data_IF_693409823771
#
_entry.id   IF_693409823771
#
_cell.length_a   1.000
_cell.length_b   1.000
_cell.length_c   1.000
_cell.angle_alpha   90.00
_cell.angle_beta   90.00
_cell.angle_gamma   90.00
#
_symmetry.space_group_name_H-M   'P 1'
#
loop_
_entity.id
_entity.type
_entity.pdbx_description
1 polymer ?
#
# COMPACT_ATOMS: atom_id res chain seq x y z
N UNK A 1 -1.75 -10.39 -1.55
CA UNK A 1 -0.83 -9.77 -1.00
C UNK A 1 -0.89 -8.16 -1.52
N UNK A 2 -0.61 -7.46 -0.17
CA UNK A 2 -0.90 -6.29 0.04
C UNK A 2 0.07 -5.07 0.95
N UNK A 3 0.07 -4.48 0.42
CA UNK A 3 1.93 -3.56 0.93
C UNK A 3 1.80 -2.54 0.74
N UNK A 4 2.09 -1.39 2.18
CA UNK A 4 2.12 0.13 2.23
C UNK A 4 3.55 0.37 1.82
N UNK A 5 3.64 0.83 0.83
CA UNK A 5 5.25 1.57 0.18
C UNK A 5 4.68 3.34 -0.27
N UNK A 6 5.57 3.81 -0.84
CA UNK A 6 6.14 4.72 -1.55
C UNK A 6 6.38 6.16 0.03
N UNK A 7 7.84 7.23 -0.68
CA UNK A 7 8.12 7.73 0.12
C UNK A 7 7.57 8.64 1.81
N UNK A 8 6.69 8.49 1.35
CA UNK A 8 5.39 8.64 3.21
C UNK A 8 4.81 7.49 3.47
N UNK A 9 4.82 6.37 3.11
CA UNK A 9 4.37 5.10 3.28
C UNK A 9 2.48 5.29 3.24
N UNK A 10 2.36 6.30 2.16
CA UNK A 10 0.98 6.46 2.14
C UNK A 10 0.44 6.31 1.00
N UNK A 11 1.09 4.95 -0.22
CA UNK A 11 0.43 4.10 -0.99
C UNK A 11 -0.05 2.80 -1.26
N UNK A 12 -0.65 2.21 -0.51
CA UNK A 12 -1.33 0.99 -0.48
C UNK A 12 -1.14 0.45 -2.06
N UNK A 13 -0.38 -0.76 -2.27
CA UNK A 13 -0.17 -1.36 -3.20
C UNK A 13 -1.32 -2.99 -3.12
N UNK A 14 -2.43 -3.33 -3.93
CA UNK A 14 -2.40 -4.70 -3.78
C UNK A 14 -2.47 -5.08 -5.35
N UNK A 15 -2.08 -6.53 -4.92
CA UNK A 15 -2.02 -7.25 -6.09
C UNK A 15 -3.13 -8.74 -6.17
N UNK A 16 -3.63 -8.41 -6.92
CA UNK A 16 -5.03 -9.17 -7.89
C UNK A 16 -4.89 -9.84 -8.94
N UNK A 17 -4.26 -10.87 -8.53
CA UNK A 17 -4.19 -12.20 -9.78
C UNK A 17 -3.50 -11.94 -11.30
N UNK A 18 -3.69 -10.74 -11.90
CA UNK A 18 -2.58 -10.17 -13.14
C UNK A 18 -2.89 -8.93 -13.40
N UNK A 19 -3.01 -8.63 -12.20
CA UNK A 19 -3.46 -6.77 -11.89
C UNK A 19 -2.61 -6.73 -10.51
N UNK A 20 -2.16 -5.18 -11.04
CA UNK A 20 -1.21 -4.48 -9.76
C UNK A 20 -1.96 -3.40 -9.37
N UNK A 21 -2.94 -3.05 -8.45
CA UNK A 21 -3.96 -2.02 -8.20
C UNK A 21 -2.49 -0.86 -6.37
N UNK A 22 -2.48 0.35 -7.27
CA UNK A 22 -1.60 1.17 -6.44
C UNK A 22 -2.77 2.48 -6.14
N UNK A 23 -2.99 2.19 -4.85
CA UNK A 23 -4.14 3.66 -4.87
C UNK A 23 -3.29 4.62 -3.54
N UNK A 24 -3.38 5.46 -3.77
CA UNK A 24 -3.23 6.71 -2.78
C UNK A 24 -4.19 6.72 -1.75
N UNK A 25 -3.56 6.65 -0.28
CA UNK A 25 -4.50 6.69 1.01
C UNK A 25 -4.02 7.99 1.78
N UNK A 26 -5.18 8.32 2.54
CA UNK A 26 -4.09 9.24 3.48
C UNK A 26 -4.23 8.16 4.41
N UNK A 27 -4.08 7.13 4.64
CA UNK A 27 -3.74 6.15 5.66
C UNK A 27 -2.19 5.96 5.90
N UNK A 28 -1.49 6.39 7.07
CA UNK A 28 -0.06 5.64 7.13
C UNK A 28 -0.11 4.02 7.38
N UNK A 29 0.80 3.43 6.40
CA UNK A 29 0.78 2.18 7.10
C UNK A 29 1.68 1.55 8.50
N UNK A 30 0.68 1.20 9.36
CA UNK A 30 0.45 1.05 11.35
C UNK A 30 2.30 0.25 10.93
N UNK A 31 2.90 1.18 11.75
CA UNK A 31 4.45 0.16 11.99
C UNK A 31 4.06 -0.51 13.37
N UNK A 32 3.17 -1.57 13.36
CA UNK A 32 3.52 -2.01 14.82
C UNK A 32 4.83 -2.87 15.43
N UNK A 33 5.49 -1.90 16.12
CA UNK A 33 6.58 -2.51 16.68
C UNK A 33 6.37 -3.62 17.39
#
# INVERSE_FOLDING_TARGET
NVCFGGRKRNRLFMTASQSLYAVYTNATGAHIT
#
